data_IF_963231150394
#
_entry.id   IF_963231150394
#
_cell.length_a   1.000
_cell.length_b   1.000
_cell.length_c   1.000
_cell.angle_alpha   90.00
_cell.angle_beta   90.00
_cell.angle_gamma   90.00
#
_symmetry.space_group_name_H-M   'P 1'
#
loop_
_entity.id
_entity.type
_entity.pdbx_description
1 polymer ?
#
# COMPACT_ATOMS: atom_id res chain seq x y z
N UNK A 1 20.55 10.59 -14.83
CA UNK A 1 20.18 10.76 -13.36
C UNK A 1 19.74 9.15 -12.90
N UNK A 2 18.84 8.39 -13.40
CA UNK A 2 18.53 7.50 -12.38
C UNK A 2 20.21 6.38 -12.70
N UNK A 3 20.72 5.91 -13.14
CA UNK A 3 21.83 5.78 -13.38
C UNK A 3 23.10 6.16 -12.15
N UNK A 4 23.32 7.88 -12.17
CA UNK A 4 24.08 8.06 -11.49
C UNK A 4 23.84 8.54 -9.93
N UNK A 5 22.30 8.24 -9.40
CA UNK A 5 21.50 7.67 -8.16
C UNK A 5 22.11 6.29 -7.71
N UNK A 6 22.28 5.72 -8.54
CA UNK A 6 22.79 4.27 -8.31
C UNK A 6 24.79 4.10 -7.79
N UNK A 7 25.06 4.66 -8.12
CA UNK A 7 26.15 4.79 -7.64
C UNK A 7 26.58 5.84 -6.73
N UNK A 8 26.48 4.74 -5.28
CA UNK A 8 26.86 5.71 -4.66
C UNK A 8 28.37 4.89 -4.16
N UNK A 9 29.09 6.24 -3.33
CA UNK A 9 30.57 6.18 -3.34
C UNK A 9 31.35 4.93 -2.89
N UNK A 10 30.61 3.35 -3.31
CA UNK A 10 31.31 2.42 -2.72
C UNK A 10 32.26 1.31 -4.01
N UNK A 11 32.81 1.07 -3.36
CA UNK A 11 34.77 0.07 -4.10
C UNK A 11 33.81 -0.83 -5.42
N UNK A 12 34.11 -0.08 -6.38
CA UNK A 12 34.03 -0.84 -7.93
C UNK A 12 34.03 -2.18 -7.49
N UNK A 13 34.77 -2.77 -7.37
CA UNK A 13 35.43 -4.40 -7.01
C UNK A 13 34.45 -4.98 -6.23
N UNK A 14 33.27 -4.65 -5.61
CA UNK A 14 32.75 -5.56 -5.01
C UNK A 14 31.55 -6.33 -5.84
N UNK A 15 31.86 -7.42 -5.69
CA UNK A 15 31.22 -8.85 -6.62
C UNK A 15 29.71 -8.19 -7.20
N UNK A 16 29.10 -8.02 -6.02
CA UNK A 16 27.56 -7.73 -5.78
C UNK A 16 27.48 -6.54 -6.57
N UNK A 17 28.01 -5.41 -6.27
CA UNK A 17 27.88 -4.01 -7.46
C UNK A 17 28.28 -4.17 -9.11
N UNK A 18 29.45 -4.96 -9.08
CA UNK A 18 29.52 -5.86 -10.46
C UNK A 18 27.90 -6.03 -10.85
N UNK A 19 27.19 -6.96 -10.26
CA UNK A 19 26.24 -8.02 -10.62
C UNK A 19 24.95 -7.14 -10.59
N UNK A 20 24.90 -6.09 -9.66
CA UNK A 20 24.10 -4.81 -10.01
C UNK A 20 24.08 -4.35 -11.30
N UNK A 21 25.31 -3.82 -11.52
CA UNK A 21 25.60 -2.94 -12.95
C UNK A 21 25.62 -3.74 -14.20
N UNK A 22 25.78 -4.93 -14.09
CA UNK A 22 25.42 -6.01 -15.03
C UNK A 22 24.11 -6.00 -15.43
N UNK A 23 23.30 -6.22 -13.83
CA UNK A 23 22.02 -6.45 -13.88
C UNK A 23 21.16 -5.10 -14.92
N UNK A 24 21.21 -3.88 -14.26
CA UNK A 24 20.64 -2.62 -14.65
C UNK A 24 21.44 -2.58 -16.04
N UNK A 25 22.35 -2.84 -16.87
CA UNK A 25 23.28 -2.80 -18.03
C UNK A 25 22.02 -3.38 -19.54
N UNK A 26 21.90 -4.76 -18.41
CA UNK A 26 20.66 -6.00 -19.07
C UNK A 26 19.49 -5.45 -19.24
N UNK A 27 18.92 -4.43 -18.44
CA UNK A 27 17.26 -3.95 -18.25
C UNK A 27 17.42 -2.80 -19.29
N UNK A 28 18.49 -1.58 -19.77
CA UNK A 28 18.28 -0.57 -20.28
C UNK A 28 19.25 -0.96 -21.66
N UNK A 29 19.58 -1.86 -21.83
CA UNK A 29 19.88 -2.74 -23.38
C UNK A 29 19.01 -3.23 -24.52
N UNK A 30 17.62 -3.32 -23.77
CA UNK A 30 16.78 -3.84 -24.50
C UNK A 30 16.16 -2.95 -25.05
N UNK A 31 16.31 -2.86 -26.41
CA UNK A 31 16.17 -1.03 -26.91
C UNK A 31 14.91 -1.61 -28.29
N UNK A 32 14.96 -2.49 -28.62
CA UNK A 32 14.12 -3.03 -29.91
C UNK A 32 12.68 -2.84 -29.82
N UNK A 33 11.95 -2.90 -28.42
CA UNK A 33 10.84 -2.48 -28.68
C UNK A 33 10.01 -1.06 -28.52
N UNK A 34 11.21 -0.51 -27.89
CA UNK A 34 11.36 0.93 -26.80
C UNK A 34 10.75 2.38 -28.15
N UNK A 35 11.62 1.82 -29.24
CA UNK A 35 11.59 3.08 -30.28
C UNK A 35 10.03 2.85 -31.05
N UNK A 36 9.39 2.08 -31.27
CA UNK A 36 8.36 1.52 -32.00
C UNK A 36 7.35 2.39 -31.43
N UNK A 37 7.17 2.40 -29.55
CA UNK A 37 6.06 2.26 -28.68
C UNK A 37 6.07 4.00 -28.73
N UNK A 38 7.20 3.86 -28.51
CA UNK A 38 7.70 5.79 -28.10
C UNK A 38 7.55 6.58 -29.77
N UNK A 39 7.82 6.55 -30.68
CA UNK A 39 7.55 7.18 -32.23
C UNK A 39 5.85 6.63 -32.87
N UNK A 40 5.62 5.50 -32.68
CA UNK A 40 4.32 5.20 -33.22
C UNK A 40 3.23 5.51 -32.52
N UNK A 41 3.11 4.95 -31.17
CA UNK A 41 1.91 4.80 -30.26
C UNK A 41 2.01 5.82 -29.31
N UNK A 42 3.39 6.64 -28.87
CA UNK A 42 3.04 8.07 -27.91
C UNK A 42 3.87 9.06 -28.45
N UNK A 43 3.70 8.90 -30.14
CA UNK A 43 4.45 10.58 -30.92
C UNK A 43 3.47 11.17 -30.20
N UNK A 44 2.62 11.75 -30.05
CA UNK A 44 1.79 12.82 -29.48
C UNK A 44 1.80 13.48 -27.94
N UNK A 45 2.58 12.26 -26.93
CA UNK A 45 2.10 12.59 -25.40
C UNK A 45 3.48 11.51 -25.26
N UNK A 46 4.72 12.35 -25.32
CA UNK A 46 6.25 12.04 -25.02
C UNK A 46 6.03 11.90 -23.25
N UNK A 47 5.68 12.39 -22.98
CA UNK A 47 5.37 12.52 -21.12
C UNK A 47 4.99 11.26 -20.72
N UNK A 48 3.96 11.34 -21.13
CA UNK A 48 3.06 9.90 -20.91
C UNK A 48 4.19 8.47 -20.90
N UNK A 49 4.57 8.91 -22.13
CA UNK A 49 5.57 7.68 -22.40
C UNK A 49 6.82 7.41 -21.51
N UNK A 50 7.30 8.53 -21.53
CA UNK A 50 8.21 8.44 -20.40
C UNK A 50 7.79 8.15 -18.82
N UNK A 51 6.96 8.41 -18.53
CA UNK A 51 6.25 7.63 -17.20
C UNK A 51 5.90 6.49 -17.41
N UNK A 52 5.15 6.00 -18.43
CA UNK A 52 5.23 4.53 -18.48
C UNK A 52 6.74 3.61 -18.28
N UNK A 53 7.54 4.07 -19.08
CA UNK A 53 9.03 3.71 -19.54
C UNK A 53 9.49 3.73 -18.15
N UNK A 54 9.92 4.51 -17.40
CA UNK A 54 10.33 4.49 -16.37
C UNK A 54 9.70 3.93 -15.17
N UNK A 55 8.08 3.46 -14.98
CA UNK A 55 7.53 2.69 -14.31
C UNK A 55 8.03 0.90 -14.99
N UNK A 56 8.25 0.29 -15.86
CA UNK A 56 8.78 -0.57 -16.46
C UNK A 56 9.83 -0.47 -16.50
N UNK A 57 11.18 -0.17 -16.22
CA UNK A 57 12.00 -0.27 -15.84
C UNK A 57 12.51 -0.73 -14.11
N UNK A 58 11.91 0.16 -13.71
CA UNK A 58 11.99 0.00 -12.33
C UNK A 58 11.29 -1.42 -12.06
N UNK A 59 10.39 -1.85 -12.45
CA UNK A 59 9.74 -3.08 -11.87
C UNK A 59 10.43 -3.76 -12.59
N UNK A 60 10.89 -3.76 -13.33
CA UNK A 60 12.13 -4.93 -14.50
C UNK A 60 12.83 -5.01 -12.93
N UNK A 61 13.69 -4.05 -12.71
CA UNK A 61 14.67 -3.78 -11.26
C UNK A 61 14.43 -4.49 -10.40
N UNK A 62 13.29 -4.15 -9.39
CA UNK A 62 12.60 -4.81 -8.50
C UNK A 62 13.04 -6.07 -8.47
N UNK A 63 11.76 -6.64 -10.01
CA UNK A 63 11.84 -8.20 -9.91
C UNK A 63 13.54 -9.24 -10.29
N UNK A 64 14.40 -8.68 -10.88
CA UNK A 64 15.58 -9.04 -10.88
C UNK A 64 16.69 -8.45 -9.38
N UNK A 65 16.50 -7.57 -8.69
CA UNK A 65 17.04 -7.75 -7.42
C UNK A 65 16.69 -9.03 -6.51
N UNK A 66 14.81 -8.88 -6.25
CA UNK A 66 14.51 -10.13 -5.71
C UNK A 66 15.03 -11.03 -5.83
N UNK A 67 14.96 -11.62 -7.14
CA UNK A 67 15.33 -12.96 -7.81
C UNK A 67 17.10 -13.03 -7.12
N UNK A 68 17.83 -12.21 -7.52
CA UNK A 68 19.45 -12.09 -7.13
C UNK A 68 19.62 -12.43 -5.75
N UNK A 69 18.96 -11.70 -5.03
CA UNK A 69 18.84 -11.77 -3.42
C UNK A 69 18.01 -12.93 -3.32
N UNK A 70 17.56 -13.98 -3.90
CA UNK A 70 16.69 -15.12 -3.25
C UNK A 70 16.23 -14.53 -1.76
N UNK A 71 15.54 -13.09 -1.72
CA UNK A 71 14.59 -12.80 -0.87
C UNK A 71 13.11 -13.47 -0.97
N UNK A 72 13.10 -14.49 -0.40
CA UNK A 72 11.80 -15.30 0.05
C UNK A 72 10.72 -14.21 1.11
N UNK A 73 10.98 -13.09 1.39
CA UNK A 73 9.88 -12.51 2.15
C UNK A 73 9.29 -11.66 1.61
N UNK A 74 7.53 -11.93 1.70
CA UNK A 74 6.83 -11.17 1.04
C UNK A 74 6.84 -9.44 1.53
N UNK A 75 6.55 -8.39 0.44
CA UNK A 75 6.65 -7.18 0.83
C UNK A 75 5.21 -6.88 1.29
N UNK A 76 4.93 -6.43 2.13
CA UNK A 76 3.57 -6.44 3.10
C UNK A 76 3.29 -4.82 2.19
N UNK A 77 2.06 -4.69 2.15
CA UNK A 77 1.33 -3.25 1.55
C UNK A 77 -0.38 -3.83 2.49
N UNK A 78 -0.42 -2.32 3.38
CA UNK A 78 -1.54 -2.04 3.73
C UNK A 78 -2.57 -0.80 3.11
N UNK A 79 -3.34 -0.95 2.18
CA UNK A 79 -4.36 -0.31 2.38
C UNK A 79 -5.67 0.12 3.18
N UNK A 80 -5.80 1.90 2.84
CA UNK A 80 -6.68 2.53 3.86
C UNK A 80 -7.16 3.67 2.97
N UNK A 81 -8.01 4.17 3.82
CA UNK A 81 -8.49 5.68 3.67
C UNK A 81 -9.88 6.07 3.42
N UNK A 82 -10.17 7.19 2.83
CA UNK A 82 -11.42 7.44 2.53
C UNK A 82 -12.20 6.60 2.22
N UNK A 83 -13.70 6.35 2.43
CA UNK A 83 -14.99 5.52 1.31
C UNK A 83 -14.67 6.08 -0.20
N UNK A 84 -15.09 5.45 -1.35
CA UNK A 84 -15.29 5.52 -2.49
C UNK A 84 -13.95 6.35 -3.44
N UNK A 85 -13.01 5.96 -2.50
CA UNK A 85 -11.60 6.65 -3.63
C UNK A 85 -11.10 5.91 -4.46
N UNK A 86 -11.78 4.85 -4.34
CA UNK A 86 -11.06 3.87 -5.41
C UNK A 86 -10.56 2.55 -5.19
N UNK A 87 -10.43 2.47 -3.77
CA UNK A 87 -8.89 1.59 -3.07
C UNK A 87 -8.92 0.13 -4.01
N UNK A 88 -10.39 -0.22 -3.78
CA UNK A 88 -10.97 -1.62 -4.50
C UNK A 88 -10.32 -2.09 -5.78
N UNK A 89 -10.35 -1.22 -6.66
CA UNK A 89 -10.13 -0.81 -8.01
C UNK A 89 -8.36 -0.23 -7.68
N UNK A 90 -7.76 0.58 -7.52
CA UNK A 90 -6.30 0.08 -7.36
C UNK A 90 -5.65 -0.90 -7.08
N UNK A 91 -6.25 -1.59 -5.83
CA UNK A 91 -5.47 -3.18 -5.09
C UNK A 91 -5.56 -4.24 -6.57
N UNK A 92 -6.36 -4.40 -7.66
CA UNK A 92 -6.97 -4.78 -8.52
C UNK A 92 -6.14 -4.97 -9.52
N UNK A 93 -5.78 -3.08 -9.98
CA UNK A 93 -4.95 -3.18 -10.56
C UNK A 93 -2.99 -3.84 -10.69
N UNK A 94 -3.02 -3.34 -9.16
CA UNK A 94 -1.69 -3.29 -8.59
C UNK A 94 -1.18 -5.10 -9.19
N UNK A 95 -2.42 -5.91 -8.34
CA UNK A 95 -2.47 -7.24 -8.58
C UNK A 95 -2.11 -7.43 -9.61
N UNK A 96 -2.80 -7.16 -10.91
CA UNK A 96 -2.28 -7.32 -12.52
C UNK A 96 -1.04 -6.73 -12.86
N UNK A 97 -0.82 -5.82 -12.31
CA UNK A 97 0.36 -5.01 -12.74
C UNK A 97 1.55 -5.55 -12.42
N UNK A 98 1.98 -6.45 -11.14
CA UNK A 98 2.93 -7.28 -10.55
C UNK A 98 2.57 -8.75 -11.00
N UNK A 99 1.63 -9.77 -11.36
CA UNK A 99 1.13 -10.47 -11.59
C UNK A 99 1.69 -10.46 -13.35
N UNK A 100 1.79 -9.97 -14.08
CA UNK A 100 1.75 -9.61 -15.50
C UNK A 100 3.71 -10.12 -15.57
N UNK A 101 4.24 -9.89 -14.57
CA UNK A 101 5.83 -9.59 -14.65
C UNK A 101 6.13 -11.08 -13.83
N UNK A 102 5.30 -11.61 -13.24
CA UNK A 102 5.95 -13.01 -12.62
C UNK A 102 5.78 -13.05 -10.92
N UNK A 103 5.36 -11.74 -10.31
CA UNK A 103 5.37 -12.15 -9.30
C UNK A 103 4.34 -12.68 -8.71
N UNK A 104 4.09 -13.44 -7.60
CA UNK A 104 3.23 -14.05 -6.73
C UNK A 104 2.57 -12.94 -6.24
N UNK A 105 1.16 -12.77 -6.57
CA UNK A 105 0.70 -11.78 -5.48
C UNK A 105 -0.18 -11.90 -4.60
N UNK A 106 -0.34 -12.22 -3.09
CA UNK A 106 -1.72 -12.45 -2.68
C UNK A 106 -2.62 -11.18 -1.96
N UNK A 107 -3.54 -11.49 -2.41
CA UNK A 107 -5.17 -10.10 -1.30
C UNK A 107 -5.58 -10.88 -0.60
N UNK A 108 -5.36 -10.03 1.12
CA UNK A 108 -6.00 -9.99 2.03
C UNK A 108 -7.59 -8.81 1.88
N UNK A 109 -8.48 -9.65 1.96
CA UNK A 109 -10.11 -8.96 1.22
C UNK A 109 -10.18 -7.98 2.88
N UNK A 110 -11.09 -7.24 2.56
CA UNK A 110 -11.08 -6.40 4.35
C UNK A 110 -12.34 -7.14 5.11
N UNK A 111 -11.58 -7.75 6.29
CA UNK A 111 -12.54 -8.61 7.09
C UNK A 111 -13.79 -8.27 7.07
N UNK A 112 -14.12 -6.80 7.58
CA UNK A 112 -15.24 -6.37 7.51
C UNK A 112 -16.26 -6.89 6.62
N UNK A 113 -15.91 -7.23 5.24
CA UNK A 113 -16.62 -7.18 4.40
C UNK A 113 -17.12 -8.77 4.30
N UNK A 114 -16.41 -9.97 4.89
CA UNK A 114 -16.40 -11.47 4.63
C UNK A 114 -17.34 -11.91 4.72
N UNK A 115 -18.06 -12.60 4.35
CA UNK A 115 -19.13 -13.77 4.64
C UNK A 115 -19.02 -14.60 6.43
N UNK A 116 -17.70 -14.56 6.61
CA UNK A 116 -17.60 -15.04 7.83
C UNK A 116 -18.02 -14.16 9.04
N UNK A 117 -17.39 -12.73 8.83
CA UNK A 117 -17.56 -11.96 9.83
C UNK A 117 -19.08 -11.22 9.96
N UNK A 118 -19.61 -11.48 8.36
CA UNK A 118 -21.15 -11.06 8.90
C UNK A 118 -22.04 -12.60 9.26
N UNK A 119 -21.49 -13.59 9.17
CA UNK A 119 -22.44 -14.69 9.89
C UNK A 119 -22.29 -14.86 11.46
N UNK A 120 -20.72 -14.90 11.18
CA UNK A 120 -20.66 -15.61 12.85
C UNK A 120 -19.99 -14.31 13.74
N UNK A 121 -19.23 -13.05 13.25
CA UNK A 121 -18.58 -12.21 14.10
C UNK A 121 -20.38 -11.24 14.03
N UNK A 122 -20.12 -10.68 13.26
CA UNK A 122 -21.22 -9.22 13.35
C UNK A 122 -22.81 -9.60 14.00
N UNK A 123 -23.16 -10.53 14.26
CA UNK A 123 -24.46 -11.04 14.71
C UNK A 123 -24.16 -11.23 16.66
N UNK A 124 -22.92 -11.67 17.17
CA UNK A 124 -22.37 -11.51 18.55
C UNK A 124 -21.76 -10.32 18.64
N UNK A 125 -21.64 -9.31 17.87
CA UNK A 125 -20.99 -7.54 18.39
C UNK A 125 -22.28 -6.95 18.99
N UNK A 126 -23.48 -7.13 18.42
CA UNK A 126 -24.78 -6.16 18.35
C UNK A 126 -25.03 -5.83 19.52
N UNK A 127 -23.91 -6.59 20.60
CA UNK A 127 -24.50 -5.67 22.42
C UNK A 127 -23.14 -5.64 23.03
N UNK A 128 -22.04 -5.22 22.39
CA UNK A 128 -21.00 -5.24 22.62
C UNK A 128 -19.52 -4.09 22.35
N UNK A 129 -20.10 -3.39 21.43
CA UNK A 129 -19.94 -2.84 20.14
C UNK A 129 -18.08 -2.44 20.30
N UNK A 130 -17.07 -1.83 21.01
CA UNK A 130 -16.40 -0.91 21.25
C UNK A 130 -15.50 -1.45 21.02
N UNK A 131 -14.82 -1.98 22.46
CA UNK A 131 -13.70 -2.83 22.22
C UNK A 131 -13.22 -4.19 21.39
N UNK A 132 -14.66 -4.95 21.64
CA UNK A 132 -14.17 -6.38 20.70
C UNK A 132 -14.12 -6.10 19.09
N UNK A 133 -14.30 -5.14 18.28
CA UNK A 133 -14.48 -4.79 16.84
C UNK A 133 -12.81 -4.42 16.79
N UNK A 134 -12.57 -3.67 18.06
CA UNK A 134 -10.96 -3.11 17.48
C UNK A 134 -9.82 -4.31 17.98
N UNK A 135 -10.30 -5.57 18.78
CA UNK A 135 -9.22 -6.23 19.31
C UNK A 135 -9.15 -7.86 18.43
N UNK A 136 -10.45 -7.86 18.12
CA UNK A 136 -10.71 -8.88 17.61
C UNK A 136 -10.79 -9.11 15.84
N UNK A 137 -10.82 -8.22 14.94
CA UNK A 137 -10.56 -7.31 13.99
C UNK A 137 -8.92 -8.25 13.82
N UNK A 138 -8.21 -7.06 14.33
CA UNK A 138 -6.50 -7.10 14.16
C UNK A 138 -6.59 -8.57 14.66
N UNK A 139 -6.76 -9.17 15.36
CA UNK A 139 -6.16 -10.94 15.76
C UNK A 139 -6.80 -11.71 14.35
N UNK A 140 -7.67 -11.61 13.80
CA UNK A 140 -7.93 -12.22 12.37
C UNK A 140 -6.94 -12.21 11.50
N UNK A 141 -7.09 -10.46 11.26
CA UNK A 141 -5.85 -10.14 10.05
C UNK A 141 -4.61 -10.69 10.45
N UNK A 142 -4.23 -10.82 11.73
CA UNK A 142 -2.83 -10.82 11.93
C UNK A 142 -2.54 -12.46 11.81
N UNK A 143 -3.82 -13.44 11.88
CA UNK A 143 -3.86 -14.84 11.62
C UNK A 143 -3.29 -14.39 10.28
N UNK A 144 -4.43 -14.49 9.37
CA UNK A 144 -4.28 -14.05 7.84
C UNK A 144 -3.39 -13.89 7.41
N UNK A 145 -2.56 -13.28 7.68
CA UNK A 145 -1.40 -12.30 7.33
C UNK A 145 -0.21 -13.54 7.70
N UNK A 146 -0.19 -13.84 8.97
CA UNK A 146 0.86 -15.11 9.15
C UNK A 146 0.76 -16.41 8.11
N UNK A 147 -0.40 -16.75 7.87
CA UNK A 147 -0.74 -18.26 7.13
C UNK A 147 -0.40 -17.57 5.91
N UNK A 148 -0.66 -15.73 5.07
CA UNK A 148 -0.09 -15.81 4.06
C UNK A 148 1.18 -15.91 3.81
N UNK A 149 1.74 -15.25 4.78
CA UNK A 149 3.63 -15.58 4.73
C UNK A 149 4.10 -16.88 4.80
N UNK A 150 3.48 -17.82 5.66
CA UNK A 150 3.98 -19.18 5.05
C UNK A 150 3.68 -19.60 3.99
N UNK A 151 2.91 -18.87 3.13
CA UNK A 151 2.82 -19.40 1.74
C UNK A 151 3.74 -18.88 0.60
N UNK A 152 4.73 -17.98 1.36
CA UNK A 152 5.67 -17.35 0.74
C UNK A 152 5.48 -16.63 -0.96
N UNK A 153 4.36 -15.68 -0.72
CA UNK A 153 3.91 -14.71 -1.86
C UNK A 153 5.33 -13.63 -1.85
N UNK A 154 5.79 -13.09 -3.09
CA UNK A 154 6.42 -12.24 -3.27
C UNK A 154 5.98 -10.67 -2.70
N UNK A 155 4.54 -10.77 -2.79
CA UNK A 155 3.73 -9.10 -2.49
C UNK A 155 2.81 -10.00 -1.57
N UNK A 156 2.38 -9.64 -0.57
CA UNK A 156 1.04 -9.36 0.13
C UNK A 156 0.11 -8.47 0.15
N UNK A 157 -1.10 -7.93 -0.08
CA UNK A 157 -1.53 -6.59 -0.60
C UNK A 157 -2.93 -6.70 0.48
N UNK A 158 -3.24 -5.67 1.57
CA UNK A 158 -4.25 -5.86 2.91
C UNK A 158 -5.33 -4.60 2.69
N UNK A 159 -6.47 -5.28 2.27
CA UNK A 159 -7.52 -4.17 1.86
C UNK A 159 -7.74 -3.98 3.85
N UNK A 160 -7.41 -2.76 4.32
CA UNK A 160 -7.62 -2.38 5.59
C UNK A 160 -7.21 -3.36 7.11
N UNK A 161 -5.72 -2.97 7.57
CA UNK A 161 -6.12 -4.24 8.57
C UNK A 161 -5.46 -3.09 9.52
N UNK A 162 -4.41 -3.02 10.43
CA UNK A 162 -3.87 -2.54 11.57
C UNK A 162 -3.87 -1.21 11.46
N UNK A 163 -3.00 -0.16 10.62
CA UNK A 163 -3.54 1.02 10.31
C UNK A 163 -4.76 1.82 10.65
N UNK A 164 -5.54 0.53 9.76
CA UNK A 164 -6.83 1.25 9.37
C UNK A 164 -7.42 1.37 10.74
N UNK A 165 -7.46 0.11 11.79
CA UNK A 165 -8.10 0.51 13.33
C UNK A 165 -7.24 1.38 13.92
N UNK A 166 -6.36 1.99 13.85
CA UNK A 166 -5.55 2.80 14.45
C UNK A 166 -6.66 4.00 14.17
N UNK A 167 -6.88 4.61 12.73
CA UNK A 167 -7.85 5.37 12.04
C UNK A 167 -9.32 5.32 13.31
N UNK A 168 -9.83 4.11 13.16
CA UNK A 168 -11.16 4.17 13.94
C UNK A 168 -11.00 4.48 15.31
N UNK A 169 -9.90 4.02 15.99
CA UNK A 169 -9.61 4.37 17.60
C UNK A 169 -9.47 6.04 17.81
N UNK A 170 -8.71 6.57 16.56
CA UNK A 170 -8.43 7.48 16.85
C UNK A 170 -9.81 8.40 17.01
N UNK A 171 -10.56 8.22 15.96
CA UNK A 171 -11.77 8.86 15.53
C UNK A 171 -13.13 8.26 17.20
N UNK A 172 -13.03 7.18 17.45
CA UNK A 172 -13.82 6.78 18.51
C UNK A 172 -13.24 8.07 20.14
N UNK A 173 -11.89 7.74 20.32
CA UNK A 173 -11.33 9.27 20.59
C UNK A 173 -11.93 10.33 20.88
N UNK A 174 -11.39 10.96 19.79
CA UNK A 174 -11.96 12.41 18.97
C UNK A 174 -13.99 12.63 19.35
N UNK A 175 -14.27 11.22 19.37
CA UNK A 175 -16.19 11.63 20.29
C UNK A 175 -16.39 11.57 21.44
N UNK A 176 -14.94 11.41 22.10
CA UNK A 176 -15.04 10.96 23.83
C UNK A 176 -16.04 9.58 23.72
N UNK A 177 -15.52 8.67 23.03
CA UNK A 177 -16.00 7.51 22.90
C UNK A 177 -14.86 6.43 23.71
N UNK A 178 -13.75 7.05 24.14
CA UNK A 178 -12.67 5.93 24.67
C UNK A 178 -12.37 7.13 25.54
N UNK A 179 -11.46 6.74 26.21
CA UNK A 179 -10.91 7.33 27.48
C UNK A 179 -9.15 7.90 26.96
N UNK A 180 -8.55 8.38 27.11
CA UNK A 180 -6.89 8.62 26.94
C UNK A 180 -6.22 8.06 27.15
N UNK A 181 -6.45 6.60 28.61
CA UNK A 181 -5.67 5.79 28.87
C UNK A 181 -6.33 4.36 27.91
N UNK A 182 -7.48 4.56 27.16
CA UNK A 182 -7.74 3.14 26.40
C UNK A 182 -6.37 3.62 25.07
N UNK A 183 -7.03 4.96 24.45
CA UNK A 183 -6.28 5.46 23.28
C UNK A 183 -4.72 5.19 23.64
N UNK A 184 -4.29 5.19 24.37
CA UNK A 184 -2.89 5.13 24.60
C UNK A 184 -2.38 3.15 24.49
N UNK A 185 -3.15 2.95 25.37
CA UNK A 185 -3.06 1.16 25.20
C UNK A 185 -3.20 0.65 23.65
N UNK A 186 -4.51 1.07 22.30
CA UNK A 186 -4.43 0.50 21.70
C UNK A 186 -3.06 1.20 20.72
N UNK A 187 -2.43 2.66 20.76
CA UNK A 187 -0.94 2.98 20.07
C UNK A 187 0.11 2.42 20.33
N UNK A 188 0.07 1.78 21.95
CA UNK A 188 1.18 0.47 22.59
C UNK A 188 1.01 -0.83 21.97
N UNK A 189 -0.21 -0.84 21.41
CA UNK A 189 -0.10 -2.57 21.22
C UNK A 189 -0.07 -2.42 19.56
N UNK A 190 -1.00 -1.41 18.63
CA UNK A 190 -0.69 -1.39 17.32
C UNK A 190 0.22 -0.89 16.99
N UNK A 191 1.19 0.26 17.05
CA UNK A 191 2.46 0.56 16.71
C UNK A 191 3.53 -0.49 16.41
N UNK A 192 4.16 -0.53 17.43
CA UNK A 192 5.01 -2.31 17.06
C UNK A 192 4.09 -2.88 15.98
N UNK A 193 3.04 -3.51 16.11
CA UNK A 193 2.84 -5.03 15.37
C UNK A 193 3.23 -4.22 13.36
N UNK A 194 1.98 -3.12 13.58
CA UNK A 194 2.47 -2.10 12.36
C UNK A 194 3.99 -2.09 11.46
N UNK A 195 4.77 -1.90 12.43
CA UNK A 195 6.40 -1.61 12.10
C UNK A 195 7.09 -2.78 12.09
N UNK A 196 6.34 -3.83 12.61
CA UNK A 196 7.03 -5.27 12.16
C UNK A 196 6.44 -5.91 11.33
N UNK A 197 5.19 -5.57 10.81
CA UNK A 197 4.55 -6.76 9.87
C UNK A 197 3.99 -6.03 9.06
N UNK A 198 4.70 -4.67 8.52
CA UNK A 198 3.67 -4.01 7.28
C UNK A 198 4.88 -2.73 6.64
N UNK A 199 4.89 -3.52 5.33
CA UNK A 199 6.94 -2.41 5.04
C UNK A 199 5.67 -1.33 4.83
N UNK A 200 4.75 -0.98 4.09
CA UNK A 200 4.50 0.44 3.93
C UNK A 200 2.64 0.43 3.64
N UNK A 201 2.22 1.45 3.83
CA UNK A 201 1.10 2.28 3.91
C UNK A 201 0.98 3.12 2.50
N UNK A 202 -0.23 2.43 1.95
CA UNK A 202 -0.66 3.15 0.95
C UNK A 202 -2.46 4.05 1.59
N UNK A 203 -2.40 5.09 1.65
CA UNK A 203 -3.70 5.64 2.40
C UNK A 203 -4.35 6.37 0.83
N UNK A 204 -5.20 6.57 0.47
CA UNK A 204 -6.51 7.31 0.09
C UNK A 204 -7.40 8.26 0.22
N UNK A 205 -6.79 9.21 0.02
CA UNK A 205 -8.02 10.79 0.47
C UNK A 205 -8.73 11.30 -0.47
N UNK A 206 -9.65 11.64 -0.51
CA UNK A 206 -10.94 12.50 -0.69
C UNK A 206 -11.45 13.23 0.06
N UNK A 207 -12.36 14.52 -0.25
CA UNK A 207 -13.03 15.35 0.34
C UNK A 207 -14.51 14.41 0.44
N UNK A 208 -15.69 14.82 1.58
CA UNK A 208 -16.22 14.00 2.14
C UNK A 208 -17.63 14.10 0.55
N UNK A 209 -17.81 15.22 0.04
CA UNK A 209 -18.70 15.85 -1.00
C UNK A 209 -18.26 14.91 -1.99
N UNK A 210 -16.90 14.65 -2.85
CA UNK A 210 -16.75 13.91 -4.35
C UNK A 210 -16.90 12.28 -3.58
N UNK A 211 -16.96 11.83 -1.96
CA UNK A 211 -16.46 10.86 -1.80
C UNK A 211 -18.40 10.32 -1.81
N UNK A 212 -19.26 11.44 -1.49
CA UNK A 212 -20.93 11.23 -1.66
C UNK A 212 -21.29 10.83 -3.12
N UNK A 213 -20.83 11.86 -3.94
CA UNK A 213 -20.94 11.96 -5.19
C UNK A 213 -20.38 11.05 -5.85
N UNK A 214 -19.57 9.88 -5.51
CA UNK A 214 -19.05 8.70 -6.52
C UNK A 214 -20.08 7.19 -5.70
N UNK A 215 -20.23 7.94 -4.67
CA UNK A 215 -21.14 6.76 -3.92
C UNK A 215 -22.45 6.55 -4.53
N UNK A 216 -23.14 7.78 -5.15
CA UNK A 216 -24.37 7.72 -5.33
C UNK A 216 -23.99 7.21 -6.99
N UNK A 217 -23.61 8.01 -7.73
CA UNK A 217 -22.97 7.05 -8.99
C UNK A 217 -22.93 6.03 -9.38
N UNK A 218 -21.94 5.62 -8.31
CA UNK A 218 -22.14 4.17 -7.96
C UNK A 218 -22.77 2.97 -7.88
N UNK A 219 -23.75 3.43 -7.13
CA UNK A 219 -24.97 2.65 -6.63
C UNK A 219 -25.97 3.00 -7.70
N UNK A 220 -26.35 4.19 -8.40
CA UNK A 220 -27.30 4.25 -9.61
C UNK A 220 -28.29 4.50 -8.77
N UNK A 221 -28.67 5.25 -7.28
CA UNK A 221 -29.50 5.50 -6.40
C UNK A 221 -29.10 6.77 -5.52
N UNK A 222 -30.52 7.68 -4.85
CA UNK A 222 -30.32 8.45 -4.31
C UNK A 222 -30.93 8.27 -3.01
N UNK A 223 -30.74 6.82 -2.66
CA UNK A 223 -30.79 6.64 -1.75
C UNK A 223 -29.93 7.23 -0.19
N UNK A 224 -30.29 7.72 0.91
CA UNK A 224 -29.41 7.79 1.89
C UNK A 224 -28.84 6.44 2.51
N UNK A 225 -27.48 6.63 2.69
CA UNK A 225 -27.00 5.58 3.82
C UNK A 225 -26.76 5.54 4.72
N UNK A 226 -27.26 5.11 5.84
CA UNK A 226 -26.90 5.57 7.22
C UNK A 226 -25.34 5.81 7.91
N UNK A 227 -24.40 5.53 7.23
CA UNK A 227 -23.13 5.36 7.86
C UNK A 227 -22.28 6.36 6.73
N UNK A 228 -22.58 6.30 5.17
CA UNK A 228 -22.13 7.22 4.09
C UNK A 228 -22.82 8.48 4.21
N UNK A 229 -22.62 9.56 5.13
CA UNK A 229 -23.11 11.20 5.31
C UNK A 229 -21.56 11.77 5.19
N UNK A 230 -21.81 12.74 5.27
CA UNK A 230 -20.80 14.24 5.07
C UNK A 230 -20.07 14.39 6.68
N UNK A 231 -21.03 14.18 7.66
CA UNK A 231 -20.29 14.61 9.05
C UNK A 231 -19.05 13.21 9.09
N UNK A 232 -19.84 11.63 8.91
CA UNK A 232 -18.84 11.07 9.00
C UNK A 232 -17.54 10.66 8.69
N UNK A 233 -18.13 11.30 7.19
CA UNK A 233 -16.60 10.84 6.50
C UNK A 233 -15.84 12.20 6.97
N UNK A 234 -15.91 13.37 7.29
CA UNK A 234 -15.23 14.65 7.36
C UNK A 234 -14.53 14.12 8.75
N UNK A 235 -15.00 13.48 10.10
CA UNK A 235 -14.37 12.61 10.94
C UNK A 235 -13.44 11.69 10.81
N UNK A 236 -13.94 10.47 10.07
CA UNK A 236 -12.96 9.92 9.33
C UNK A 236 -12.10 10.74 8.82
N UNK A 237 -12.09 11.51 8.02
CA UNK A 237 -10.43 12.12 7.29
C UNK A 237 -9.91 13.11 8.37
N UNK A 238 -10.66 13.52 9.66
CA UNK A 238 -9.92 14.14 10.72
C UNK A 238 -8.68 13.25 11.16
N UNK A 239 -9.41 12.21 11.77
CA UNK A 239 -8.54 10.81 11.82
C UNK A 239 -7.60 10.50 11.37
N UNK A 240 -7.99 10.37 9.94
CA UNK A 240 -6.74 10.08 8.69
C UNK A 240 -6.01 10.53 8.97
N UNK A 241 -5.58 12.06 8.89
CA UNK A 241 -4.62 13.74 9.07
C UNK A 241 -4.50 12.72 10.13
N UNK A 242 -4.77 12.90 11.17
CA UNK A 242 -3.57 12.95 12.47
C UNK A 242 -2.96 11.40 12.58
N UNK A 243 -3.61 10.12 12.30
CA UNK A 243 -2.46 9.28 11.60
C UNK A 243 -1.76 9.53 10.94
N UNK A 244 -1.68 9.94 10.03
CA UNK A 244 -0.65 10.85 8.94
C UNK A 244 0.17 11.75 10.06
N UNK A 245 0.29 12.49 10.97
CA UNK A 245 1.20 12.98 11.99
C UNK A 245 1.68 11.50 12.80
N UNK A 246 0.95 11.22 13.48
CA UNK A 246 1.27 10.03 14.09
C UNK A 246 2.12 9.15 13.49
N UNK A 247 2.05 8.67 12.36
CA UNK A 247 3.28 7.73 11.35
C UNK A 247 4.61 8.67 10.79
N UNK A 248 4.47 9.96 11.33
CA UNK A 248 5.59 10.72 10.74
C UNK A 248 6.36 10.54 12.12
N UNK A 249 5.89 10.99 13.05
CA UNK A 249 6.46 11.37 14.82
C UNK A 249 6.96 9.27 14.67
N UNK A 250 6.01 8.32 14.44
CA UNK A 250 6.67 7.27 14.87
C UNK A 250 7.36 6.71 13.87
N UNK A 251 7.97 7.24 12.72
CA UNK A 251 8.56 6.62 11.80
C UNK A 251 8.01 5.55 10.79
N UNK A 252 6.27 5.66 10.71
CA UNK A 252 5.90 4.48 10.23
C UNK A 252 5.71 5.12 8.73
N UNK A 253 6.25 3.82 7.62
CA UNK A 253 6.26 4.57 6.12
C UNK A 253 4.53 4.53 5.76
N UNK A 254 3.93 5.65 5.51
CA UNK A 254 2.50 6.32 5.32
C UNK A 254 2.88 7.31 3.98
N UNK A 255 2.22 6.86 3.12
CA UNK A 255 2.21 7.59 2.05
C UNK A 255 0.46 8.18 1.74
N UNK A 256 0.06 9.03 1.87
CA UNK A 256 -1.16 9.92 1.35
C UNK A 256 -1.55 10.38 -0.12
N UNK A 257 -2.65 9.58 -0.59
CA UNK A 257 -3.11 9.66 -2.18
C UNK A 257 -4.35 10.68 -2.16
N UNK A 258 -3.99 11.94 -2.11
CA UNK A 258 -5.23 12.73 -2.81
C UNK A 258 -5.94 12.33 -4.31
N UNK A 259 -7.18 11.61 -4.19
CA UNK A 259 -7.71 11.50 -5.28
C UNK A 259 -8.95 11.84 -5.59
N UNK A 260 -9.22 13.35 -4.58
CA UNK A 260 -9.99 14.20 -5.18
C UNK A 260 -10.63 14.49 -6.27
N UNK A 261 -9.34 15.42 -7.46
CA UNK A 261 -8.97 15.93 -8.63
C UNK A 261 -8.73 15.09 -9.26
N UNK A 262 -8.53 13.60 -9.17
CA UNK A 262 -7.48 12.78 -9.85
C UNK A 262 -8.26 11.34 -10.60
N UNK A 263 -8.25 10.98 -11.52
CA UNK A 263 -8.54 9.77 -12.33
C UNK A 263 -7.94 8.67 -11.59
N UNK A 264 -8.28 7.39 -12.19
CA UNK A 264 -7.83 6.45 -11.33
C UNK A 264 -6.86 5.38 -12.29
N UNK A 265 -6.15 5.94 -13.29
CA UNK A 265 -4.83 6.09 -13.99
C UNK A 265 -4.17 7.13 -13.19
N UNK A 266 -4.13 8.02 -13.38
CA UNK A 266 -3.36 9.35 -12.29
C UNK A 266 -3.10 8.46 -11.26
N UNK A 267 -3.99 8.15 -10.31
CA UNK A 267 -3.29 7.76 -9.34
C UNK A 267 -2.95 6.29 -8.90
N UNK A 268 -2.99 5.18 -9.92
CA UNK A 268 -2.44 4.21 -10.00
C UNK A 268 -0.88 4.58 -10.62
N UNK A 269 -0.55 5.56 -11.23
CA UNK A 269 0.57 6.08 -12.07
C UNK A 269 1.60 6.18 -10.60
N UNK A 270 1.16 7.41 -9.80
CA UNK A 270 1.63 7.91 -8.44
C UNK A 270 1.69 6.82 -7.60
N UNK A 271 1.19 5.80 -6.92
CA UNK A 271 1.17 4.70 -5.89
C UNK A 271 1.84 3.59 -6.51
N UNK A 272 2.09 3.24 -8.20
CA UNK A 272 2.89 2.12 -8.70
C UNK A 272 4.52 2.92 -8.60
N UNK A 273 4.71 3.95 -8.74
CA UNK A 273 6.08 4.83 -8.04
C UNK A 273 6.70 4.64 -7.57
N UNK A 274 5.33 5.03 -6.47
CA UNK A 274 6.09 5.57 -5.23
C UNK A 274 6.15 3.78 -4.43
N UNK A 275 5.68 2.57 -4.37
CA UNK A 275 5.35 1.11 -4.27
C UNK A 275 6.88 0.86 -4.44
N UNK A 276 7.38 1.00 -6.16
CA UNK A 276 8.51 0.75 -6.81
C UNK A 276 10.11 0.80 -6.57
N UNK A 277 9.98 2.51 -6.05
CA UNK A 277 10.57 2.77 -5.29
C UNK A 277 10.99 2.63 -4.03
N UNK A 278 10.18 2.38 -3.34
CA UNK A 278 10.11 1.85 -1.91
C UNK A 278 10.33 0.33 -1.89
N UNK A 279 10.16 -0.63 -2.56
CA UNK A 279 10.61 -2.38 -2.92
C UNK A 279 11.95 -1.67 -2.89
N UNK A 280 12.32 -1.55 -4.10
CA UNK A 280 13.38 -0.86 -4.57
C UNK A 280 14.14 -0.88 -3.47
N UNK A 281 13.93 0.36 -2.72
CA UNK A 281 15.28 0.74 -1.65
C UNK A 281 15.08 -0.22 -0.21
N UNK A 282 14.36 -1.03 -0.04
CA UNK A 282 13.73 -2.36 0.78
C UNK A 282 15.17 -3.52 0.42
N UNK A 283 15.17 -3.62 -0.56
CA UNK A 283 15.64 -4.67 -1.40
C UNK A 283 17.41 -4.53 -0.87
N UNK A 284 17.71 -3.14 -1.50
CA UNK A 284 19.16 -2.38 -1.39
C UNK A 284 19.46 -2.53 -0.14
N UNK A 285 18.39 -2.05 0.64
CA UNK A 285 18.79 -2.34 2.40
C UNK A 285 19.49 -3.30 2.77
N UNK A 286 18.05 -4.87 2.22
CA UNK A 286 18.96 -5.91 2.34
C UNK A 286 20.09 -6.64 2.28
N UNK A 287 20.54 -6.34 0.95
CA UNK A 287 21.62 -6.46 0.13
C UNK A 287 23.02 -5.94 1.10
N UNK A 288 22.87 -4.80 1.61
CA UNK A 288 23.54 -4.15 2.27
C UNK A 288 23.69 -4.71 3.58
N UNK A 289 22.82 -4.60 4.80
CA UNK A 289 23.35 -5.86 5.57
C UNK A 289 23.68 -7.82 5.09
N UNK A 290 23.70 -8.01 4.57
CA UNK A 290 23.79 -9.20 4.33
C UNK A 290 25.42 -9.17 3.48
N UNK A 291 26.22 -8.42 3.08
CA UNK A 291 27.50 -7.64 2.60
C UNK A 291 28.25 -7.32 4.13
N UNK A 292 27.51 -6.25 4.49
CA UNK A 292 28.42 -6.04 5.56
C UNK A 292 28.84 -6.78 6.67
N UNK A 293 28.43 -7.76 6.83
CA UNK A 293 28.68 -9.00 7.60
C UNK A 293 29.83 -10.05 7.39
N UNK A 294 30.76 -9.82 6.38
CA UNK A 294 31.18 -11.13 5.43
C UNK A 294 32.51 -9.70 5.29
#
# INVERSE_FOLDING_TARGET
EVYNSLIFNEDENNPMFIRLKELIDEIFNNKDNDEYVKNIIFKDNIEEYNKLRKIHYRKEEVYKLKKVLSDNSPYVIEFTGTPRTGKTSLINNLKDFFKKKGFVVEILEEFTTSEKYKKEIYPTLKYKYKNVVNTEIPKYVLKQLEESVERKPDIIIIDRSLFDRLIWVDRLYLKNGMSENEYSEYKKLYIPLIKNKIDIIISTYTDSLTSLKRDYNANLSLEKRSFLNETNLNEYNESLLNMKKLSEEENINFNLFDTTNKNQREISFEVVDCLLKDMRQNLLNKAYKEFDFK
#
